data_IF_460491086793
#
_entry.id   IF_460491086793
#
_cell.length_a   1.000
_cell.length_b   1.000
_cell.length_c   1.000
_cell.angle_alpha   90.00
_cell.angle_beta   90.00
_cell.angle_gamma   90.00
#
_symmetry.space_group_name_H-M   'P 1'
#
loop_
_entity.id
_entity.type
_entity.pdbx_description
1 polymer ?
#
# COMPACT_ATOMS: atom_id res chain seq x y z
N UNK A 1 15.17 10.26 12.08
CA UNK A 1 15.57 8.54 11.68
C UNK A 1 14.73 8.28 10.68
N UNK A 2 14.86 7.60 10.11
CA UNK A 2 14.64 6.85 8.81
C UNK A 2 14.59 5.43 9.08
N UNK A 3 13.53 4.47 8.59
CA UNK A 3 13.50 3.14 8.61
C UNK A 3 12.78 2.18 7.99
N UNK A 4 13.05 1.13 7.08
CA UNK A 4 12.30 0.65 5.99
C UNK A 4 11.92 -0.77 7.02
N UNK A 5 10.33 -1.25 6.89
CA UNK A 5 9.52 -2.27 7.50
C UNK A 5 8.49 -3.19 6.36
N UNK A 6 8.60 -4.32 7.15
CA UNK A 6 7.32 -4.98 6.22
C UNK A 6 6.19 -3.88 6.20
N UNK A 7 5.20 -4.34 5.15
CA UNK A 7 3.88 -3.21 5.26
C UNK A 7 3.25 -4.04 6.51
N UNK A 8 3.34 -4.94 6.56
CA UNK A 8 2.31 -5.84 7.99
C UNK A 8 2.39 -4.99 8.94
N UNK A 9 3.67 -4.44 9.20
CA UNK A 9 3.72 -3.33 10.25
C UNK A 9 2.46 -2.34 10.91
N UNK A 10 2.38 -2.20 9.53
CA UNK A 10 0.95 -0.65 9.60
C UNK A 10 -0.37 -1.60 10.36
N UNK A 11 -0.89 -2.21 10.44
CA UNK A 11 -2.12 -2.85 10.40
C UNK A 11 -1.76 -4.31 11.74
N UNK A 12 -0.95 -4.81 11.88
CA UNK A 12 -0.69 -6.04 12.63
C UNK A 12 -0.99 -5.76 14.40
N UNK A 13 -1.86 -6.63 14.64
CA UNK A 13 -2.22 -6.17 16.03
C UNK A 13 -0.93 -6.64 17.16
N UNK A 14 -1.47 -6.42 18.29
CA UNK A 14 -0.45 -6.86 19.66
C UNK A 14 0.59 -5.68 19.93
N UNK A 15 1.93 -6.24 19.71
CA UNK A 15 3.14 -5.11 19.84
C UNK A 15 2.83 -4.18 19.39
N UNK A 16 2.92 -4.91 17.56
CA UNK A 16 3.26 -3.72 16.49
C UNK A 16 2.20 -2.67 16.88
N UNK A 17 1.03 -3.15 17.37
CA UNK A 17 0.03 -2.05 17.66
C UNK A 17 -0.05 -0.52 18.46
N UNK A 18 0.69 -1.38 20.22
CA UNK A 18 1.23 -0.82 21.13
C UNK A 18 2.36 -0.02 20.62
N UNK A 19 3.62 -0.05 19.75
CA UNK A 19 4.15 0.61 19.06
C UNK A 19 4.16 1.85 18.59
N UNK A 20 3.30 1.26 17.26
CA UNK A 20 2.51 2.37 16.65
C UNK A 20 1.68 3.59 17.54
N UNK A 21 0.92 3.07 18.23
CA UNK A 21 0.34 4.25 19.36
C UNK A 21 1.11 5.02 20.38
N UNK A 22 2.77 3.92 20.57
CA UNK A 22 3.62 4.76 21.59
C UNK A 22 3.92 5.75 20.81
N UNK A 23 4.42 5.39 19.41
CA UNK A 23 4.86 6.85 18.23
C UNK A 23 4.08 7.55 17.90
N UNK A 24 3.16 7.48 17.94
CA UNK A 24 2.02 8.67 17.24
C UNK A 24 1.45 9.65 18.63
N UNK A 25 1.59 8.50 19.86
CA UNK A 25 0.55 9.58 20.93
C UNK A 25 1.21 10.05 21.83
N UNK A 26 2.00 9.07 22.21
CA UNK A 26 3.24 9.74 23.59
C UNK A 26 4.45 10.26 23.11
N UNK A 27 5.31 9.68 21.81
CA UNK A 27 6.53 10.21 21.80
C UNK A 27 5.90 11.14 20.65
N UNK A 28 4.58 11.47 19.89
CA UNK A 28 4.50 12.15 18.62
C UNK A 28 5.78 12.54 17.89
N UNK A 29 6.46 11.26 16.95
CA UNK A 29 7.71 11.23 16.46
C UNK A 29 7.40 10.72 15.23
N UNK A 30 6.38 10.31 14.54
CA UNK A 30 5.77 9.59 13.89
C UNK A 30 5.95 11.29 12.68
N UNK A 31 6.31 10.83 11.46
CA UNK A 31 6.51 12.21 10.64
C UNK A 31 5.84 11.71 9.30
N UNK A 32 6.36 10.45 8.77
CA UNK A 32 5.86 10.21 7.36
C UNK A 32 5.89 8.40 7.53
N UNK A 33 4.87 8.21 6.92
CA UNK A 33 4.59 6.86 6.17
C UNK A 33 4.29 6.76 4.96
N UNK A 34 5.56 5.94 3.71
CA UNK A 34 5.40 6.21 2.58
C UNK A 34 5.49 4.59 2.53
N UNK A 35 4.80 3.75 1.48
CA UNK A 35 4.09 2.80 0.72
C UNK A 35 5.19 2.79 -0.34
N UNK A 36 6.51 1.72 -0.74
CA UNK A 36 7.40 1.79 -1.71
C UNK A 36 6.70 0.78 -2.02
N UNK A 37 7.43 1.09 -4.12
CA UNK A 37 7.15 0.32 -5.15
C UNK A 37 7.61 -1.25 -4.64
N UNK A 38 6.84 -2.11 -5.00
CA UNK A 38 7.96 -3.43 -4.99
C UNK A 38 9.18 -4.24 -5.68
N UNK A 39 9.45 -2.80 -6.95
CA UNK A 39 10.90 -3.16 -7.37
C UNK A 39 12.07 -2.55 -6.30
N UNK A 40 11.74 -1.58 -5.57
CA UNK A 40 13.16 -1.17 -5.11
C UNK A 40 14.21 -2.28 -4.32
N UNK A 41 13.11 -3.40 -3.62
CA UNK A 41 13.44 -3.93 -2.89
C UNK A 41 13.42 -5.47 -3.57
N UNK A 42 14.34 -5.90 -4.15
CA UNK A 42 14.17 -7.51 -5.03
C UNK A 42 13.04 -8.79 -3.82
N UNK A 43 12.39 -8.02 -2.40
CA UNK A 43 11.49 -8.68 -1.62
C UNK A 43 10.24 -9.73 -2.20
N UNK A 44 10.43 -10.87 -1.86
CA UNK A 44 9.20 -11.75 -2.74
C UNK A 44 7.88 -11.30 -2.24
N UNK A 45 7.75 -9.90 -3.32
CA UNK A 45 6.11 -9.39 -3.58
C UNK A 45 5.96 -8.99 -2.08
N UNK A 46 6.77 -9.09 -0.60
CA UNK A 46 6.04 -8.02 0.25
C UNK A 46 6.32 -6.72 -0.30
N UNK A 47 5.30 -5.61 0.01
CA UNK A 47 5.01 -4.34 0.11
C UNK A 47 6.17 -4.17 1.29
N UNK A 48 6.87 -3.01 1.45
CA UNK A 48 7.76 -2.26 2.39
C UNK A 48 7.47 -1.02 2.49
N UNK A 49 7.80 -0.34 3.64
CA UNK A 49 7.34 0.59 4.07
C UNK A 49 8.46 1.34 4.60
N UNK A 50 8.27 2.98 4.57
CA UNK A 50 9.74 3.26 4.94
C UNK A 50 8.78 4.66 5.80
N UNK A 51 9.01 4.84 7.16
CA UNK A 51 8.79 5.42 8.42
C UNK A 51 9.60 6.41 8.57
N UNK A 52 9.23 7.79 8.57
CA UNK A 52 10.24 8.86 9.22
C UNK A 52 9.82 9.11 10.25
N UNK A 53 10.79 9.39 11.27
CA UNK A 53 10.31 9.53 12.81
C UNK A 53 11.19 10.87 12.95
N UNK A 54 11.01 11.96 13.38
CA UNK A 54 11.52 13.06 13.77
C UNK A 54 11.07 13.71 15.23
N UNK A 55 12.17 13.64 16.52
CA UNK A 55 11.97 13.79 17.31
C UNK A 55 11.79 15.61 17.66
N UNK A 56 10.98 15.95 18.61
CA UNK A 56 10.16 16.95 19.04
C UNK A 56 9.72 18.20 17.99
N UNK A 57 8.29 17.11 17.96
CA UNK A 57 7.94 17.76 16.52
C UNK A 57 6.73 18.60 17.34
N UNK A 58 6.11 19.49 16.50
CA UNK A 58 5.10 20.49 17.43
C UNK A 58 4.09 20.27 16.57
N UNK A 59 4.29 19.56 15.53
CA UNK A 59 2.80 19.44 14.24
C UNK A 59 2.29 17.90 14.94
N UNK A 60 1.00 17.94 14.95
CA UNK A 60 0.04 16.98 15.55
C UNK A 60 -0.82 15.68 13.94
N UNK A 61 0.24 15.45 12.96
CA UNK A 61 0.10 15.09 11.89
C UNK A 61 0.59 14.37 11.21
N UNK A 62 0.26 13.08 10.58
CA UNK A 62 1.46 12.28 9.64
C UNK A 62 1.07 12.66 8.22
N UNK A 63 2.30 12.59 7.36
CA UNK A 63 2.15 12.70 6.08
C UNK A 63 1.99 11.09 5.49
N UNK A 64 1.32 10.41 4.53
CA UNK A 64 0.92 9.54 4.63
C UNK A 64 1.21 9.55 2.59
N UNK A 65 2.13 8.51 2.42
CA UNK A 65 2.69 8.53 0.82
C UNK A 65 2.43 7.47 0.17
N UNK A 66 1.41 7.52 -0.75
CA UNK A 66 1.62 6.11 -1.46
C UNK A 66 2.07 5.94 -3.04
N UNK A 67 3.71 5.40 -2.66
CA UNK A 67 4.42 5.03 -4.37
C UNK A 67 4.34 4.56 -4.90
N UNK A 68 3.50 3.17 -4.36
CA UNK A 68 3.42 1.49 -4.67
C UNK A 68 3.59 1.49 -6.41
N UNK A 69 3.24 2.56 -6.88
CA UNK A 69 2.94 2.83 -8.44
C UNK A 69 3.87 3.68 -9.41
N UNK A 70 4.77 4.03 -8.35
CA UNK A 70 6.15 4.21 -9.09
C UNK A 70 7.39 3.35 -9.75
N UNK A 71 7.51 3.91 -10.94
CA UNK A 71 8.51 2.88 -11.48
C UNK A 71 9.77 3.14 -10.93
N UNK A 72 10.25 4.17 -10.71
CA UNK A 72 11.69 4.76 -10.71
C UNK A 72 11.86 5.84 -9.96
N UNK A 73 12.47 6.16 -9.17
CA UNK A 73 12.43 7.34 -8.34
C UNK A 73 13.53 8.50 -9.04
N UNK A 74 13.51 8.75 -9.91
CA UNK A 74 14.37 9.86 -10.29
C UNK A 74 14.60 11.08 -9.46
N UNK A 75 15.73 12.04 -9.92
CA UNK A 75 15.95 13.13 -9.02
C UNK A 75 14.67 14.22 -9.03
N UNK A 76 14.02 14.53 -9.86
CA UNK A 76 12.46 15.57 -9.71
C UNK A 76 11.38 14.62 -9.40
N UNK A 77 11.18 13.29 -9.31
CA UNK A 77 10.27 12.64 -8.70
C UNK A 77 10.14 12.86 -7.11
N UNK A 78 11.94 12.57 -7.05
CA UNK A 78 12.15 12.96 -5.07
C UNK A 78 11.87 14.11 -4.82
N UNK A 79 12.44 15.61 -5.64
CA UNK A 79 12.23 16.78 -5.03
C UNK A 79 10.84 17.31 -5.01
N UNK A 80 9.38 16.29 -6.18
CA UNK A 80 8.53 16.62 -5.90
C UNK A 80 7.66 16.25 -4.61
N UNK A 81 8.18 14.83 -4.43
CA UNK A 81 7.67 14.07 -2.95
C UNK A 81 7.99 14.87 -1.86
N UNK A 82 9.16 15.66 -2.03
CA UNK A 82 9.92 16.45 -1.15
C UNK A 82 9.56 18.29 -0.77
N UNK A 83 8.88 18.60 -1.81
CA UNK A 83 7.95 20.01 -1.80
C UNK A 83 6.59 19.49 -1.94
N UNK A 84 5.56 18.19 -1.88
CA UNK A 84 4.65 17.91 -0.33
C UNK A 84 4.56 17.46 0.37
N UNK A 85 6.13 16.83 0.80
CA UNK A 85 6.11 16.66 2.43
C UNK A 85 6.49 17.97 3.24
N UNK A 86 7.39 18.92 2.74
CA UNK A 86 7.63 19.91 3.58
C UNK A 86 6.46 20.85 3.21
N UNK A 87 5.33 20.66 2.49
CA UNK A 87 3.78 21.65 2.41
C UNK A 87 2.98 21.47 3.03
N UNK A 88 3.17 20.28 3.81
CA UNK A 88 2.07 18.76 4.11
C UNK A 88 0.89 19.08 3.62
N UNK A 89 1.25 18.99 1.75
CA UNK A 89 -0.01 19.10 1.03
C UNK A 89 -0.63 17.11 0.85
N UNK A 90 -1.97 17.79 0.61
CA UNK A 90 -2.87 16.56 0.43
C UNK A 90 -3.18 16.57 -1.05
N UNK A 91 -2.70 14.78 -1.72
CA UNK A 91 -3.02 14.95 -3.22
C UNK A 91 -3.67 13.74 -3.27
N UNK A 92 -5.26 13.49 -3.88
CA UNK A 92 -5.80 12.38 -4.16
C UNK A 92 -5.25 11.55 -4.80
N UNK A 93 -5.08 9.88 -4.32
CA UNK A 93 -4.18 8.86 -5.15
C UNK A 93 -2.70 9.04 -4.63
N UNK A 94 -2.26 9.64 -4.21
CA UNK A 94 -0.78 10.17 -3.99
C UNK A 94 -0.52 10.40 -2.59
N UNK A 95 -1.03 11.26 -2.21
CA UNK A 95 -0.42 11.70 -0.60
C UNK A 95 -1.62 12.51 0.39
N UNK A 96 -1.57 11.92 1.70
CA UNK A 96 -2.35 12.71 2.64
C UNK A 96 -1.99 13.25 3.69
N UNK A 97 -1.82 14.41 4.27
CA UNK A 97 -2.04 14.97 5.39
C UNK A 97 -3.11 14.70 6.35
N UNK A 98 -2.59 13.45 7.61
CA UNK A 98 -3.98 13.15 8.20
C UNK A 98 -3.64 13.61 10.04
N UNK A 99 -4.64 14.10 10.43
CA UNK A 99 -4.74 14.61 11.79
C UNK A 99 -4.41 13.27 12.89
N UNK A 100 -3.53 13.69 13.93
CA UNK A 100 -3.54 12.33 14.68
C UNK A 100 -5.00 11.98 15.22
N UNK A 101 -5.96 12.98 15.77
CA UNK A 101 -7.14 12.55 16.06
C UNK A 101 -7.90 11.25 15.47
N UNK A 102 -7.56 11.50 13.49
CA UNK A 102 -7.81 10.72 12.50
C UNK A 102 -7.25 8.83 12.89
N UNK A 103 -6.02 9.40 13.03
CA UNK A 103 -5.62 7.98 13.54
C UNK A 103 -5.74 7.58 14.63
N UNK A 104 -5.59 8.11 15.71
CA UNK A 104 -6.53 7.81 17.10
C UNK A 104 -7.82 7.01 16.83
N UNK A 105 -9.13 7.47 15.90
CA UNK A 105 -10.20 6.98 15.70
C UNK A 105 -9.72 6.01 14.98
N UNK A 106 -9.27 5.49 14.34
CA UNK A 106 -8.51 4.47 13.41
C UNK A 106 -7.84 3.34 14.09
N UNK A 107 -7.77 2.83 15.79
CA UNK A 107 -7.05 2.28 16.71
C UNK A 107 -5.40 2.48 16.24
N UNK A 108 -5.05 3.54 15.58
CA UNK A 108 -3.63 3.56 15.42
C UNK A 108 -3.29 2.34 14.63
N UNK A 109 -4.07 1.98 13.62
CA UNK A 109 -3.96 1.19 12.25
C UNK A 109 -3.30 2.59 11.07
N UNK A 110 -1.97 2.17 10.34
CA UNK A 110 -1.25 3.07 9.45
C UNK A 110 -1.43 2.86 8.54
N UNK A 111 -2.64 1.77 7.84
CA UNK A 111 -2.54 1.26 6.75
C UNK A 111 -3.37 1.97 5.61
N UNK A 112 -2.49 2.30 4.68
CA UNK A 112 -2.36 3.53 3.49
C UNK A 112 -3.53 3.92 2.64
N UNK A 113 -4.48 2.54 2.45
CA UNK A 113 -6.02 2.97 1.90
C UNK A 113 -6.95 3.40 2.67
N UNK A 114 -6.85 3.78 4.20
CA UNK A 114 -7.82 4.49 5.23
C UNK A 114 -7.57 5.96 5.11
N UNK A 115 -6.54 6.28 4.25
CA UNK A 115 -5.72 8.09 4.40
C UNK A 115 -6.25 8.62 3.11
N UNK A 116 -5.72 7.18 2.01
CA UNK A 116 -5.38 7.91 0.75
C UNK A 116 -6.82 7.49 0.22
N UNK A 117 -7.23 8.04 -0.70
CA UNK A 117 -8.09 7.76 -1.42
C UNK A 117 -7.87 7.67 -2.67
N UNK A 118 -7.37 6.53 -3.50
CA UNK A 118 -7.59 6.12 -4.32
C UNK A 118 -8.58 6.79 -5.67
N UNK A 119 -8.10 7.90 -6.12
CA UNK A 119 -9.19 8.42 -7.47
C UNK A 119 -9.16 6.69 -8.27
N UNK A 120 -10.51 6.17 -7.86
CA UNK A 120 -11.03 5.39 -9.31
C UNK A 120 -11.19 6.53 -10.56
N UNK A 121 -10.69 6.65 -11.60
CA UNK A 121 -10.88 6.77 -12.69
C UNK A 121 -11.95 5.98 -12.85
N UNK A 122 -13.19 6.70 -13.19
CA UNK A 122 -14.23 6.12 -13.19
C UNK A 122 -14.03 4.94 -15.26
N UNK A 123 -13.59 4.68 -15.17
CA UNK A 123 -13.16 3.47 -16.40
C UNK A 123 -14.41 3.00 -16.23
N UNK A 124 -15.59 3.04 -16.45
CA UNK A 124 -17.02 2.39 -16.77
C UNK A 124 -16.70 0.82 -16.77
N UNK A 125 -16.62 0.27 -15.94
CA UNK A 125 -16.04 -1.62 -15.75
C UNK A 125 -17.34 -1.81 -16.70
N UNK A 126 -16.95 -2.28 -18.27
CA UNK A 126 -17.79 -2.60 -18.70
C UNK A 126 -17.45 -4.57 -18.34
N UNK A 127 -18.89 -4.41 -17.36
CA UNK A 127 -19.38 -5.61 -17.47
C UNK A 127 -19.53 -6.87 -18.45
N UNK A 128 -20.00 -6.28 -19.71
CA UNK A 128 -19.87 -7.50 -20.93
C UNK A 128 -18.78 -7.68 -21.29
N UNK A 129 -17.54 -6.85 -21.45
CA UNK A 129 -16.01 -7.01 -21.58
C UNK A 129 -15.74 -8.31 -20.48
N UNK A 130 -16.07 -8.08 -19.27
CA UNK A 130 -15.83 -8.36 -18.08
C UNK A 130 -16.02 -10.12 -18.13
N UNK A 131 -17.39 -10.16 -18.37
CA UNK A 131 -17.84 -11.73 -18.85
C UNK A 131 -17.63 -12.39 -19.69
N UNK A 132 -17.12 -11.49 -21.33
CA UNK A 132 -16.38 -11.98 -22.27
C UNK A 132 -15.66 -12.79 -21.85
N UNK A 133 -14.29 -12.09 -20.95
CA UNK A 133 -13.18 -13.09 -20.73
C UNK A 133 -13.15 -13.70 -19.52
N UNK A 134 -14.47 -14.02 -18.76
CA UNK A 134 -14.58 -15.18 -17.78
C UNK A 134 -15.06 -16.51 -18.49
N UNK A 135 -15.69 -16.25 -19.79
CA UNK A 135 -16.01 -16.86 -19.97
C UNK A 135 -14.91 -17.86 -21.12
N UNK A 136 -14.44 -17.10 -21.89
CA UNK A 136 -13.28 -17.13 -22.24
C UNK A 136 -12.42 -18.30 -21.20
N UNK A 137 -12.15 -17.27 -20.27
CA UNK A 137 -10.76 -18.34 -19.28
C UNK A 137 -11.29 -19.80 -19.11
N UNK A 138 -13.10 -19.66 -18.75
CA UNK A 138 -13.53 -21.18 -18.30
C UNK A 138 -13.54 -21.89 -19.71
N UNK A 139 -13.46 -22.00 -20.90
CA UNK A 139 -13.45 -22.76 -22.00
C UNK A 139 -11.79 -22.77 -21.61
N UNK A 140 -10.77 -22.45 -21.65
CA UNK A 140 -9.33 -22.34 -21.15
C UNK A 140 -9.17 -23.84 -20.48
N UNK A 141 -10.08 -23.71 -19.29
CA UNK A 141 -10.02 -24.20 -17.98
C UNK A 141 -10.32 -25.90 -18.56
N UNK A 142 -11.95 -26.15 -18.91
CA UNK A 142 -12.48 -27.25 -19.75
C UNK A 142 -11.79 -27.92 -20.52
N UNK A 143 -10.54 -27.24 -21.57
CA UNK A 143 -10.11 -27.73 -22.41
C UNK A 143 -8.59 -28.15 -20.89
N UNK A 144 -8.13 -27.69 -20.28
CA UNK A 144 -6.87 -28.10 -19.32
C UNK A 144 -7.54 -29.09 -18.98
N UNK A 145 -8.67 -29.17 -18.13
CA UNK A 145 -9.31 -30.07 -17.17
C UNK A 145 -9.42 -31.39 -18.35
N UNK A 146 -9.91 -31.45 -19.37
CA UNK A 146 -10.02 -32.99 -19.94
C UNK A 146 -8.65 -33.35 -20.61
N UNK A 147 -7.26 -32.32 -21.02
CA UNK A 147 -6.02 -32.98 -21.50
C UNK A 147 -5.74 -33.60 -19.96
N UNK A 148 -5.65 -33.07 -18.93
CA UNK A 148 -5.32 -33.17 -17.70
C UNK A 148 -6.04 -34.87 -17.36
N UNK A 149 -7.31 -35.23 -17.85
CA UNK A 149 -7.95 -36.61 -17.69
C UNK A 149 -7.53 -37.96 -18.75
N UNK A 150 -7.07 -37.17 -19.65
CA UNK A 150 -6.50 -37.95 -20.66
C UNK A 150 -5.24 -38.39 -19.99
N UNK A 151 -4.11 -37.76 -19.76
CA UNK A 151 -2.67 -37.67 -18.96
C UNK A 151 -2.83 -38.56 -17.54
N UNK A 152 -4.32 -38.30 -16.77
CA UNK A 152 -4.40 -39.56 -15.76
C UNK A 152 -5.16 -40.81 -16.39
N UNK A 153 -5.51 -40.80 -17.33
CA UNK A 153 -5.36 -42.21 -17.79
C UNK A 153 -4.55 -42.95 -18.61
N UNK A 154 -3.38 -42.12 -19.42
CA UNK A 154 -2.76 -42.83 -19.76
C UNK A 154 -1.49 -43.56 -18.67
N UNK A 155 -1.63 -42.79 -17.41
CA UNK A 155 -0.54 -42.54 -16.29
C UNK A 155 -1.26 -44.03 -15.32
N UNK A 156 -2.34 -44.36 -15.61
CA UNK A 156 -3.39 -45.74 -14.62
C UNK A 156 -3.71 -44.68 -13.42
N UNK A 157 -3.84 -43.56 -13.40
CA UNK A 157 -4.16 -42.48 -11.89
C UNK A 157 -5.87 -42.27 -11.93
#
# INVERSE_FOLDING_TARGET
LAAIFPGAMLYREGREAQIRKYLVDELNCLDTVMLLPDTIFHSNGQAEVFLFLKLNRSEDDVMFFDCSEVEEFNREQVKNLQTLWMERKTIPGLCSCVSKAMIQENDYNLNLPRYITKIMQDTAIDVEQGKARIQEINKELDEIEKRIQIYRHELGL
#
